data_IF_409960365754
#
_entry.id   IF_409960365754
#
_cell.length_a   1.000
_cell.length_b   1.000
_cell.length_c   1.000
_cell.angle_alpha   90.00
_cell.angle_beta   90.00
_cell.angle_gamma   90.00
#
_symmetry.space_group_name_H-M   'P 1'
#
loop_
_entity.id
_entity.type
_entity.pdbx_description
1 polymer ?
#
# COMPACT_ATOMS: atom_id res chain seq x y z
N UNK A 1 8.67 21.69 7.37
CA UNK A 1 7.45 20.80 7.92
C UNK A 1 7.39 19.34 7.06
N UNK A 2 8.36 19.59 5.81
CA UNK A 2 8.11 18.33 4.96
C UNK A 2 9.33 17.23 5.26
N UNK A 3 9.86 17.27 6.38
CA UNK A 3 10.77 16.50 6.80
C UNK A 3 10.72 15.54 8.06
N UNK A 4 9.47 15.67 8.48
CA UNK A 4 8.71 15.03 9.79
C UNK A 4 8.22 13.87 9.09
N UNK A 5 7.39 13.83 8.12
CA UNK A 5 6.98 12.66 7.93
C UNK A 5 7.57 11.66 6.94
N UNK A 6 8.72 12.41 6.61
CA UNK A 6 9.90 11.55 5.96
C UNK A 6 10.63 10.68 6.98
N UNK A 7 10.84 11.12 8.24
CA UNK A 7 11.20 10.08 9.49
C UNK A 7 9.62 9.24 9.87
N UNK A 8 8.88 9.44 9.85
CA UNK A 8 8.04 9.15 10.35
C UNK A 8 7.15 7.75 9.14
N UNK A 9 7.40 8.04 7.87
CA UNK A 9 6.68 7.05 6.95
C UNK A 9 8.54 5.83 6.64
N UNK A 10 9.74 6.24 7.31
CA UNK A 10 10.37 5.11 7.21
C UNK A 10 10.57 4.01 8.46
N UNK A 11 9.81 4.35 9.64
CA UNK A 11 9.40 3.65 10.53
C UNK A 11 8.18 3.06 10.39
N UNK A 12 7.31 3.31 9.13
CA UNK A 12 6.72 2.60 8.91
C UNK A 12 6.29 1.46 8.34
N UNK A 13 5.69 0.18 8.80
CA UNK A 13 5.77 -1.39 8.62
C UNK A 13 5.15 -1.46 7.03
N UNK A 14 4.42 -0.28 6.65
CA UNK A 14 3.53 -0.76 5.35
C UNK A 14 4.14 0.03 4.27
N UNK A 15 4.95 1.33 4.72
CA UNK A 15 5.67 2.17 3.70
C UNK A 15 6.66 1.15 2.76
N UNK A 16 7.38 0.61 2.42
CA UNK A 16 8.17 -0.18 1.45
C UNK A 16 6.68 -0.82 0.52
N UNK A 17 5.48 -1.55 1.40
CA UNK A 17 4.83 -1.91 0.34
C UNK A 17 3.76 -0.46 -0.95
N UNK A 18 3.41 0.37 0.15
CA UNK A 18 3.59 1.40 -0.51
C UNK A 18 4.39 2.22 -2.02
N UNK A 19 5.54 2.09 -0.98
CA UNK A 19 6.15 2.89 -2.74
C UNK A 19 6.38 1.87 -3.21
N UNK A 20 6.44 0.32 -3.57
CA UNK A 20 6.19 -0.61 -4.23
C UNK A 20 4.75 -0.48 -5.22
N UNK A 21 3.86 -0.25 -4.80
CA UNK A 21 2.53 -0.24 -5.52
C UNK A 21 2.44 1.57 -6.14
N UNK A 22 3.12 2.82 -5.67
CA UNK A 22 3.70 3.61 -6.47
C UNK A 22 4.14 3.72 -7.57
N UNK A 23 5.36 2.73 -7.24
CA UNK A 23 6.34 2.94 -8.39
C UNK A 23 5.81 1.71 -9.74
N UNK A 24 4.74 1.15 -9.14
CA UNK A 24 4.13 0.15 -9.99
C UNK A 24 3.30 0.91 -10.94
N UNK A 25 2.28 1.89 -10.52
CA UNK A 25 1.68 3.01 -11.31
C UNK A 25 2.16 3.95 -11.72
N UNK A 26 3.54 4.39 -11.11
CA UNK A 26 4.21 5.34 -12.32
C UNK A 26 4.02 6.94 -12.45
N UNK A 27 3.83 7.14 -13.55
CA UNK A 27 3.47 8.74 -13.44
C UNK A 27 2.02 9.10 -13.58
N UNK A 28 1.37 7.66 -13.49
CA UNK A 28 -0.40 7.23 -13.01
C UNK A 28 -0.72 7.84 -11.51
N UNK A 29 0.27 7.45 -10.42
CA UNK A 29 0.20 8.25 -9.11
C UNK A 29 -0.09 9.48 -8.84
N UNK A 30 -1.40 9.67 -8.70
CA UNK A 30 -1.48 10.97 -8.01
C UNK A 30 -0.75 11.00 -6.56
N UNK A 31 -2.27 11.80 -5.37
CA UNK A 31 -1.82 12.50 -4.17
C UNK A 31 -1.53 10.65 -3.35
N UNK A 32 -0.50 10.42 -2.29
CA UNK A 32 -0.17 9.76 -1.76
C UNK A 32 0.03 9.72 -0.78
N UNK A 33 -1.18 8.82 0.34
CA UNK A 33 -0.92 9.20 1.79
C UNK A 33 -1.49 7.92 2.37
N UNK A 34 -0.50 8.24 3.82
CA UNK A 34 -0.67 7.24 4.66
C UNK A 34 -1.15 7.90 6.10
N UNK A 35 -2.68 7.87 6.40
CA UNK A 35 -3.70 7.64 7.55
C UNK A 35 -3.09 7.32 8.70
N UNK A 36 -2.66 7.54 9.95
CA UNK A 36 -2.56 6.84 11.08
C UNK A 36 -4.98 6.86 11.32
N UNK A 37 -4.90 5.45 11.43
CA UNK A 37 -6.05 4.96 12.40
C UNK A 37 -7.08 6.06 12.79
N UNK A 38 -8.31 6.57 12.62
CA UNK A 38 -9.01 7.01 13.60
C UNK A 38 -9.89 6.95 14.53
N UNK A 39 -10.22 6.84 15.68
CA UNK A 39 -10.47 5.97 17.17
C UNK A 39 -12.03 4.88 16.78
N UNK A 40 -12.62 5.13 15.89
CA UNK A 40 -14.21 4.28 15.20
C UNK A 40 -13.22 3.10 14.10
N UNK A 41 -12.20 3.34 13.49
CA UNK A 41 -11.00 2.20 12.78
C UNK A 41 -10.07 1.80 13.70
N UNK A 42 -10.46 0.03 14.13
CA UNK A 42 -9.84 0.13 15.63
C UNK A 42 -8.35 -0.51 15.18
N UNK A 43 -7.40 0.77 15.36
CA UNK A 43 -5.85 0.67 15.08
C UNK A 43 -5.23 0.21 13.67
N UNK A 44 -6.03 0.58 12.25
CA UNK A 44 -5.26 0.02 11.26
C UNK A 44 -5.02 1.49 10.45
N UNK A 45 -3.80 1.38 9.74
CA UNK A 45 -3.43 2.17 8.90
C UNK A 45 -4.18 2.04 7.32
N UNK A 46 -4.52 3.27 7.06
CA UNK A 46 -5.14 3.65 5.23
C UNK A 46 -4.13 3.85 4.86
N UNK A 47 -4.12 3.22 3.31
CA UNK A 47 -2.74 3.81 2.61
C UNK A 47 -4.53 4.52 1.42
N UNK A 48 -4.20 5.71 1.03
CA UNK A 48 -4.58 6.41 0.01
C UNK A 48 -3.88 6.65 -1.36
N UNK A 49 -4.30 6.51 -2.81
CA UNK A 49 -3.81 6.54 -3.67
C UNK A 49 -4.34 7.19 -4.86
N UNK A 50 -4.54 8.35 -5.20
CA UNK A 50 -5.23 8.94 -5.78
C UNK A 50 -4.99 8.72 -7.73
N UNK A 51 -5.96 8.01 -8.68
CA UNK A 51 -5.72 7.62 -9.55
C UNK A 51 -5.84 8.44 -11.02
N UNK A 52 -5.49 9.29 -11.86
CA UNK A 52 -6.08 10.02 -12.85
C UNK A 52 -6.78 11.12 -12.84
N UNK A 53 -6.98 11.68 -11.16
CA UNK A 53 -8.02 12.36 -10.22
C UNK A 53 -9.42 11.92 -10.08
N UNK A 54 -10.01 10.87 -10.81
CA UNK A 54 -11.12 10.35 -10.65
C UNK A 54 -11.36 9.24 -9.45
N UNK A 55 -10.26 8.40 -9.23
CA UNK A 55 -10.56 7.59 -8.74
C UNK A 55 -9.82 7.62 -7.42
N UNK A 56 -10.33 7.42 -6.29
CA UNK A 56 -9.10 6.59 -5.22
C UNK A 56 -9.25 5.64 -4.70
N UNK A 57 -7.91 5.27 -4.01
CA UNK A 57 -7.68 3.76 -4.22
C UNK A 57 -7.51 3.66 -2.37
N UNK A 58 -7.75 2.72 -1.74
CA UNK A 58 -7.52 2.73 -0.31
C UNK A 58 -7.31 1.09 -0.08
N UNK A 59 -5.96 1.53 1.00
CA UNK A 59 -6.19 -0.08 1.43
C UNK A 59 -5.78 0.21 2.90
N UNK A 60 -6.69 -1.21 3.43
CA UNK A 60 -6.64 -1.57 4.65
C UNK A 60 -6.08 -2.73 4.71
N UNK A 61 -4.93 -2.87 6.02
CA UNK A 61 -4.56 -4.02 6.17
C UNK A 61 -5.09 -5.37 6.44
N UNK A 62 -6.49 -5.35 7.02
CA UNK A 62 -7.57 -6.44 7.63
C UNK A 62 -8.57 -6.92 6.23
N UNK A 63 -8.90 -5.71 5.55
CA UNK A 63 -9.65 -6.04 4.25
C UNK A 63 -10.07 -5.41 3.44
N UNK A 64 -8.39 -5.37 2.58
CA UNK A 64 -7.55 -5.22 1.47
C UNK A 64 -7.96 -4.44 0.49
N UNK A 65 -7.90 -3.80 -0.56
CA UNK A 65 -8.12 -3.05 -1.42
C UNK A 65 -9.36 -2.75 -1.89
N UNK A 66 -9.63 -0.96 -1.91
CA UNK A 66 -11.02 -1.05 -2.09
C UNK A 66 -10.55 0.73 -2.98
N UNK A 67 -11.93 0.73 -4.04
CA UNK A 67 -11.68 2.10 -4.46
C UNK A 67 -13.23 2.98 -4.31
N UNK A 68 -13.02 4.72 -4.39
CA UNK A 68 -14.31 5.34 -4.57
C UNK A 68 -14.15 6.34 -5.65
N UNK A 69 -14.93 6.69 -6.45
CA UNK A 69 -14.87 7.93 -7.03
C UNK A 69 -14.78 9.43 -6.25
N UNK A 70 -13.79 10.01 -7.13
CA UNK A 70 -13.47 11.18 -6.35
C UNK A 70 -14.35 12.72 -7.44
N UNK A 71 -14.80 13.76 -6.45
CA UNK A 71 -15.98 14.27 -7.37
C UNK A 71 -14.26 15.45 -7.87
N UNK A 72 -14.58 16.67 -8.85
CA UNK A 72 -13.57 17.72 -9.36
C UNK A 72 -13.18 18.67 -8.04
N UNK A 73 -13.62 18.44 -6.59
CA UNK A 73 -13.09 19.28 -5.91
C UNK A 73 -12.00 18.21 -4.76
N UNK A 74 -12.17 17.26 -5.18
CA UNK A 74 -11.33 16.22 -4.72
C UNK A 74 -11.64 15.12 -3.70
N UNK A 75 -12.73 15.45 -3.12
CA UNK A 75 -13.75 14.48 -2.34
C UNK A 75 -14.58 13.15 -2.47
N UNK A 76 -13.75 11.84 -1.94
CA UNK A 76 -14.56 10.58 -1.87
C UNK A 76 -15.66 10.61 -1.93
N UNK A 77 -16.91 10.11 -2.63
CA UNK A 77 -18.05 9.60 -3.26
C UNK A 77 -18.72 9.18 -1.55
N UNK A 78 -17.50 8.69 -0.77
CA UNK A 78 -18.18 7.82 0.23
C UNK A 78 -18.72 5.78 -0.16
N UNK A 79 -18.76 5.81 -1.67
CA UNK A 79 -19.09 4.49 -1.77
C UNK A 79 -17.59 3.74 -2.37
N UNK A 80 -17.42 3.30 -1.08
CA UNK A 80 -15.91 2.13 -0.88
C UNK A 80 -16.60 0.33 -1.68
N UNK A 81 -15.90 0.57 -2.61
CA UNK A 81 -16.37 -0.84 -3.25
C UNK A 81 -14.69 -1.77 -3.27
N UNK A 82 -14.44 -3.30 -3.61
CA UNK A 82 -13.67 -3.79 -3.38
C UNK A 82 -12.83 -3.69 -4.84
N UNK A 83 -11.74 -3.61 -4.85
CA UNK A 83 -10.94 -3.15 -5.93
C UNK A 83 -10.47 -4.44 -6.20
N UNK A 84 -9.53 -5.35 -4.86
CA UNK A 84 -9.18 -6.44 -5.44
C UNK A 84 -10.02 -7.78 -4.23
N UNK A 85 -10.28 -8.59 -4.29
CA UNK A 85 -10.83 -10.05 -3.96
C UNK A 85 -9.82 -10.82 -3.40
N UNK A 86 -9.97 -11.91 -2.31
CA UNK A 86 -9.03 -12.65 -2.01
C UNK A 86 -7.27 -12.71 -2.01
N UNK A 87 -6.61 -10.96 -1.30
CA UNK A 87 -5.59 -10.90 -1.15
C UNK A 87 -5.96 -9.49 0.13
N UNK A 88 -5.18 -9.27 0.86
CA UNK A 88 -5.20 -8.53 1.85
C UNK A 88 -4.07 -7.46 1.16
N UNK A 89 -2.81 -8.55 1.12
CA UNK A 89 -1.21 -7.69 0.31
C UNK A 89 -1.13 -8.49 -1.26
N UNK A 90 -1.91 -7.86 -1.90
CA UNK A 90 -1.82 -8.58 -3.25
C UNK A 90 -0.16 -8.05 -4.11
N UNK A 91 0.22 -8.65 -5.07
CA UNK A 91 1.12 -7.83 -5.77
C UNK A 91 1.22 -6.50 -6.26
N UNK A 92 1.75 -5.60 -6.31
CA UNK A 92 1.78 -3.65 -7.12
C UNK A 92 1.18 -4.30 -8.58
N UNK A 93 1.45 -5.28 -9.01
CA UNK A 93 0.78 -5.00 -10.86
C UNK A 93 -0.28 -5.54 -10.37
N UNK A 94 -1.09 -6.19 -9.62
CA UNK A 94 -2.87 -6.50 -9.57
C UNK A 94 -3.21 -5.78 -9.04
N UNK A 95 -2.48 -5.21 -7.91
CA UNK A 95 -3.30 -3.60 -7.83
C UNK A 95 -3.32 -2.35 -9.12
N UNK A 96 -2.36 -2.26 -9.73
CA UNK A 96 -2.23 -1.46 -10.85
C UNK A 96 -3.07 -2.34 -12.50
N UNK A 97 -3.28 -3.23 -12.28
CA UNK A 97 -4.13 -3.85 -13.17
C UNK A 97 -5.49 -3.72 -12.92
N UNK A 98 -6.00 -4.03 -11.24
CA UNK A 98 -7.21 -3.44 -11.02
C UNK A 98 -7.59 -2.09 -11.28
N UNK A 99 -6.75 -0.99 -10.87
CA UNK A 99 -6.99 0.40 -11.27
C UNK A 99 -7.27 0.65 -12.43
N UNK A 100 -6.53 -0.24 -13.55
CA UNK A 100 -6.67 -0.17 -15.12
C UNK A 100 -8.11 -0.35 -15.60
N UNK A 101 -9.06 -1.31 -14.75
CA UNK A 101 -10.27 -1.77 -15.19
C UNK A 101 -10.95 -0.65 -15.10
N UNK A 102 -10.65 0.15 -13.58
CA UNK A 102 -11.51 1.48 -13.16
C UNK A 102 -12.30 2.22 -14.35
N UNK A 103 -11.62 2.61 -15.50
CA UNK A 103 -12.03 3.61 -16.31
C UNK A 103 -12.78 2.71 -17.55
N UNK A 104 -12.72 1.59 -17.93
CA UNK A 104 -13.01 0.57 -19.32
C UNK A 104 -14.38 -0.05 -18.77
N UNK A 105 -14.06 -1.21 -17.94
CA UNK A 105 -14.24 -2.55 -17.22
C UNK A 105 -14.63 -2.37 -15.99
N UNK A 106 -15.18 -1.32 -15.40
CA UNK A 106 -15.62 -1.67 -13.49
C UNK A 106 -16.17 -2.60 -13.30
N UNK A 107 -17.03 -3.33 -13.97
CA UNK A 107 -18.02 -4.33 -13.89
C UNK A 107 -17.09 -5.62 -13.75
N UNK A 108 -16.30 -5.54 -14.26
CA UNK A 108 -14.91 -6.95 -13.94
C UNK A 108 -14.29 -6.61 -12.05
N UNK A 109 -14.92 -5.66 -11.60
CA UNK A 109 -13.81 -5.78 -10.43
C UNK A 109 -14.72 -6.27 -9.26
N UNK A 110 -14.53 -7.02 -8.18
CA UNK A 110 -13.35 -6.71 -7.99
C UNK A 110 -12.42 -7.69 -8.29
N UNK A 111 -11.30 -7.42 -8.76
CA UNK A 111 -10.22 -8.60 -9.78
C UNK A 111 -9.92 -9.78 -8.74
N UNK A 112 -9.95 -10.76 -9.01
CA UNK A 112 -9.43 -11.79 -8.30
C UNK A 112 -7.80 -12.13 -8.01
N UNK A 113 -7.30 -11.60 -7.40
CA UNK A 113 -5.76 -11.70 -6.37
C UNK A 113 -4.87 -12.69 -6.09
N UNK A 114 -4.04 -13.11 -5.90
CA UNK A 114 -3.28 -14.15 -5.13
C UNK A 114 -2.54 -13.18 -4.62
N UNK A 115 -2.67 -13.34 -3.21
CA UNK A 115 -1.50 -13.14 -2.34
C UNK A 115 -0.02 -13.03 -2.57
N UNK A 116 0.62 -11.98 -1.74
CA UNK A 116 2.50 -11.69 -1.83
C UNK A 116 2.42 -12.83 -1.72
N UNK A 117 3.29 -13.21 -2.40
CA UNK A 117 4.51 -14.82 -1.87
C UNK A 117 5.24 -14.56 -0.80
N UNK A 118 5.78 -15.35 -0.01
CA UNK A 118 6.52 -15.16 1.16
C UNK A 118 7.40 -16.47 0.80
N UNK A 119 8.66 -15.97 0.54
CA UNK A 119 10.22 -16.89 0.52
C UNK A 119 10.24 -17.24 1.95
N UNK A 120 11.00 -18.45 1.98
CA UNK A 120 11.52 -18.98 3.27
C UNK A 120 12.67 -17.79 4.06
N UNK A 121 13.56 -17.31 2.97
CA UNK A 121 14.09 -16.62 3.30
C UNK A 121 13.97 -15.21 3.77
N UNK A 122 13.10 -14.64 3.73
CA UNK A 122 12.63 -13.52 3.97
C UNK A 122 12.05 -13.16 5.50
N UNK A 123 12.48 -12.01 6.04
CA UNK A 123 12.95 -11.87 7.65
C UNK A 123 12.08 -10.70 7.59
N UNK A 124 11.31 -10.49 8.89
CA UNK A 124 10.80 -8.92 9.13
C UNK A 124 11.66 -8.31 9.12
N UNK A 125 11.95 -7.01 8.69
CA UNK A 125 12.46 -5.53 9.08
C UNK A 125 11.97 -5.38 10.42
N UNK A 126 13.01 -4.12 10.90
CA UNK A 126 12.69 -3.87 12.22
C UNK A 126 11.21 -3.40 12.39
N UNK A 127 10.82 -2.35 11.24
CA UNK A 127 9.37 -1.58 11.25
C UNK A 127 8.68 -2.89 11.37
N UNK A 128 8.40 -3.95 10.85
CA UNK A 128 7.32 -4.68 10.79
C UNK A 128 7.26 -5.96 12.00
N UNK A 129 8.86 -5.99 12.83
CA UNK A 129 8.36 -6.97 13.73
C UNK A 129 7.80 -6.25 15.23
N UNK A 130 8.45 -5.10 15.24
CA UNK A 130 7.97 -3.99 16.14
C UNK A 130 6.14 -4.16 15.84
N UNK A 131 5.92 -3.53 14.95
CA UNK A 131 4.25 -3.07 14.80
C UNK A 131 3.58 -5.12 15.28
N UNK A 132 4.38 -6.10 14.60
CA UNK A 132 3.61 -7.65 15.33
C UNK A 132 4.12 -7.36 16.60
N UNK A 133 5.40 -6.73 17.43
CA UNK A 133 4.95 -7.39 18.55
C UNK A 133 4.39 -6.52 19.38
N UNK A 134 3.91 -5.35 19.17
CA UNK A 134 2.27 -4.26 19.78
C UNK A 134 0.83 -4.87 19.53
N UNK A 135 0.94 -5.66 18.64
CA UNK A 135 -0.05 -6.22 17.66
C UNK A 135 -1.04 -5.38 16.98
N UNK A 136 -0.20 -4.35 16.22
CA UNK A 136 -0.73 -3.45 15.35
C UNK A 136 -1.16 -4.32 13.94
N UNK A 137 -0.17 -5.21 13.58
CA UNK A 137 -0.11 -6.32 12.18
C UNK A 137 0.07 -7.91 12.89
N UNK A 138 -0.67 -8.91 12.27
CA UNK A 138 -1.13 -10.24 12.08
C UNK A 138 0.76 -10.59 11.11
N UNK A 139 0.95 -11.57 12.04
CA UNK A 139 2.25 -11.84 11.25
C UNK A 139 2.64 -12.35 9.93
N UNK A 140 1.00 -13.43 9.38
CA UNK A 140 1.16 -13.08 8.22
C UNK A 140 0.64 -11.76 7.37
N UNK A 141 0.57 -10.68 7.82
CA UNK A 141 0.56 -9.22 7.03
C UNK A 141 1.73 -9.11 6.65
N UNK A 142 2.33 -8.86 8.29
CA UNK A 142 3.40 -8.17 8.66
C UNK A 142 4.79 -8.74 7.76
N UNK A 143 4.76 -10.39 7.37
CA UNK A 143 5.64 -11.41 6.17
C UNK A 143 5.59 -10.79 4.82
N UNK A 144 3.86 -10.41 4.50
CA UNK A 144 4.51 -9.71 2.84
C UNK A 144 4.80 -8.49 2.79
N UNK A 145 4.25 -7.76 3.76
CA UNK A 145 5.11 -6.34 3.68
C UNK A 145 6.62 -6.32 3.35
N UNK A 146 7.23 -7.36 4.81
CA UNK A 146 8.75 -7.52 4.72
C UNK A 146 9.09 -7.79 3.03
N UNK A 147 8.27 -8.32 2.54
CA UNK A 147 8.92 -8.88 0.89
C UNK A 147 9.44 -7.52 0.38
N UNK A 148 8.65 -6.74 0.17
CA UNK A 148 8.93 -5.01 -0.23
C UNK A 148 9.73 -4.72 0.38
N UNK A 149 10.43 -5.07 1.76
CA UNK A 149 11.40 -4.23 2.26
C UNK A 149 12.80 -4.70 2.21
N UNK A 150 12.63 -5.88 2.18
CA UNK A 150 13.77 -6.93 1.75
C UNK A 150 14.56 -6.33 -0.03
N UNK A 151 13.11 -6.45 -0.64
CA UNK A 151 13.33 -5.81 -1.99
C UNK A 151 14.36 -4.60 -2.26
N UNK A 152 13.76 -3.72 -0.99
CA UNK A 152 14.70 -2.36 -0.90
C UNK A 152 15.90 -1.82 -0.60
N UNK A 153 16.19 -3.31 0.13
CA UNK A 153 17.76 -3.26 0.95
C UNK A 153 18.85 -3.55 -0.08
N UNK A 154 18.26 -4.28 -0.95
CA UNK A 154 19.50 -5.11 -2.08
C UNK A 154 19.81 -3.92 -3.35
N UNK A 155 18.91 -2.90 -3.69
CA UNK A 155 18.65 -1.63 -4.82
C UNK A 155 19.16 -0.39 -3.89
N UNK A 156 20.16 -0.74 -2.74
CA UNK A 156 21.04 0.90 -2.33
C UNK A 156 22.30 0.37 -2.75
N UNK A 157 22.75 0.46 -3.74
CA UNK A 157 23.91 0.64 -4.34
C UNK A 157 24.99 1.71 -3.88
N UNK A 158 26.46 0.90 -3.23
CA UNK A 158 27.61 1.63 -2.23
C UNK A 158 28.06 3.08 -3.23
N UNK A 159 27.24 3.94 -2.30
CA UNK A 159 27.72 5.22 -2.16
C UNK A 159 29.32 5.39 -2.30
N UNK A 160 29.95 5.52 -3.52
CA UNK A 160 31.40 5.59 -3.71
C UNK A 160 31.95 6.64 -3.19
N UNK A 161 32.61 6.95 -1.95
CA UNK A 161 33.19 8.03 -1.57
C UNK A 161 33.79 8.98 -2.31
N UNK A 162 33.77 10.16 -2.86
CA UNK A 162 34.31 11.10 -3.94
C UNK A 162 35.57 11.29 -3.65
N UNK A 163 36.08 10.99 -4.52
CA UNK A 163 37.57 11.97 -5.03
C UNK A 163 38.51 12.70 -3.74
#
# INVERSE_FOLDING_TARGET
>A
MTDLLAGVLFECAHAPYLRAVTRAFGDRAGATSLEPPTPDASALLEISVECDGRWALFWGQDDGWWYDTVDPDGEPSGRRRHLVADALVPAPDDVLRAAELLDERADELPLQAAETTVGDDVRLAPPQARAVAHGDLTEPVARRLAVYAAGEEVREVPVQPAP
#
